data_IF_079889390644
#
_entry.id   IF_079889390644
#
_cell.length_a   1.000
_cell.length_b   1.000
_cell.length_c   1.000
_cell.angle_alpha   90.00
_cell.angle_beta   90.00
_cell.angle_gamma   90.00
#
_symmetry.space_group_name_H-M   'P 1'
#
loop_
_entity.id
_entity.type
_entity.pdbx_description
1 polymer ?
#
# COMPACT_ATOMS: atom_id res chain seq x y z
N UNK A 1 15.25 21.30 36.21
CA UNK A 1 14.18 20.14 35.93
C UNK A 1 14.05 20.15 34.43
N UNK A 2 14.76 18.93 33.55
CA UNK A 2 14.44 18.86 32.05
C UNK A 2 13.73 17.92 32.47
N UNK A 3 12.55 18.50 31.88
CA UNK A 3 11.56 17.46 31.12
C UNK A 3 12.05 16.37 30.22
N UNK A 4 12.27 15.62 30.61
CA UNK A 4 12.63 14.99 28.65
C UNK A 4 11.61 14.23 28.10
N UNK A 5 11.15 15.33 27.08
CA UNK A 5 10.23 14.84 26.31
C UNK A 5 10.22 13.84 25.93
N UNK A 6 8.92 12.96 26.16
CA UNK A 6 8.91 11.49 26.00
C UNK A 6 8.65 11.43 24.58
N UNK A 7 7.61 12.52 23.58
CA UNK A 7 7.45 12.73 22.00
C UNK A 7 8.87 12.29 21.36
N UNK A 8 10.05 12.88 21.80
CA UNK A 8 11.31 12.96 21.01
C UNK A 8 11.58 10.97 20.94
N UNK A 9 11.35 10.67 22.20
CA UNK A 9 12.11 9.29 22.51
C UNK A 9 11.10 8.12 21.69
N UNK A 10 10.10 8.61 21.19
CA UNK A 10 9.15 7.82 20.69
C UNK A 10 8.92 8.26 19.41
N UNK A 11 9.17 9.10 18.63
CA UNK A 11 9.69 9.07 17.17
C UNK A 11 11.09 8.69 16.59
N UNK A 12 11.78 8.41 17.75
CA UNK A 12 12.89 8.33 17.49
C UNK A 12 12.95 6.14 17.01
N UNK A 13 11.96 6.08 18.08
CA UNK A 13 11.31 4.53 18.03
C UNK A 13 10.92 3.74 16.73
N UNK A 14 9.87 4.68 16.39
CA UNK A 14 8.95 4.53 15.23
C UNK A 14 8.89 5.14 13.81
N UNK A 15 9.88 5.22 13.49
CA UNK A 15 10.37 5.83 12.05
C UNK A 15 9.10 5.98 11.12
N UNK A 16 8.55 5.55 11.17
CA UNK A 16 7.34 5.34 10.35
C UNK A 16 6.10 5.97 10.61
N UNK A 17 6.10 7.06 9.93
CA UNK A 17 4.70 8.27 10.72
C UNK A 17 3.68 8.51 9.46
N UNK A 18 2.80 8.07 10.56
CA UNK A 18 1.36 8.59 8.96
C UNK A 18 1.49 10.16 8.30
N UNK A 19 1.90 10.78 9.57
CA UNK A 19 2.05 12.08 8.92
C UNK A 19 3.31 12.66 7.93
N UNK A 20 4.12 11.40 7.60
CA UNK A 20 4.53 11.97 6.16
C UNK A 20 4.23 11.34 5.56
N UNK A 21 2.78 10.67 5.34
CA UNK A 21 1.95 9.98 4.10
C UNK A 21 1.36 11.28 3.38
N UNK A 22 1.15 11.10 2.13
CA UNK A 22 0.47 12.16 1.35
C UNK A 22 -0.88 11.48 1.25
N UNK A 23 -1.69 12.31 1.39
CA UNK A 23 -3.36 11.29 1.50
C UNK A 23 -4.06 12.01 0.64
N UNK A 24 -4.64 11.37 -0.75
CA UNK A 24 -5.31 12.34 -1.35
C UNK A 24 -6.66 11.20 -2.36
N UNK A 25 -7.53 11.76 -2.96
CA UNK A 25 -8.31 11.18 -3.76
C UNK A 25 -7.21 10.27 -5.30
N UNK A 26 -7.56 9.23 -5.27
CA UNK A 26 -5.99 9.17 -6.33
C UNK A 26 -6.96 8.66 -7.64
N UNK A 27 -6.67 8.51 -9.10
CA UNK A 27 -7.03 8.24 -10.14
C UNK A 27 -6.70 6.61 -10.38
N UNK A 28 -7.54 6.12 -10.80
CA UNK A 28 -7.13 4.74 -11.40
C UNK A 28 -6.01 4.61 -12.50
N UNK A 29 -6.21 5.39 -13.30
CA UNK A 29 -5.00 4.92 -14.49
C UNK A 29 -4.16 5.87 -14.53
N UNK A 30 -4.50 7.15 -13.85
CA UNK A 30 -3.09 8.36 -14.16
C UNK A 30 -3.10 9.03 -12.70
N UNK A 31 -2.02 10.45 -12.86
CA UNK A 31 -2.32 10.88 -11.59
C UNK A 31 -1.27 11.92 -11.90
N UNK A 32 -1.54 13.37 -11.01
CA UNK A 32 -0.86 14.54 -11.42
C UNK A 32 0.94 14.08 -11.35
N UNK A 33 1.83 15.07 -12.34
CA UNK A 33 2.94 15.19 -13.00
C UNK A 33 3.86 15.38 -11.82
N UNK A 34 3.51 16.26 -10.54
CA UNK A 34 4.08 16.74 -9.42
C UNK A 34 3.07 16.78 -8.60
N UNK A 35 3.70 16.05 -7.32
CA UNK A 35 2.59 16.45 -6.03
C UNK A 35 3.79 16.88 -5.29
N UNK A 36 3.36 17.94 -4.62
CA UNK A 36 4.05 18.91 -3.45
C UNK A 36 3.25 18.34 -2.10
N UNK A 37 4.39 18.18 -0.94
CA UNK A 37 3.67 17.94 0.16
C UNK A 37 4.21 18.56 1.39
N UNK A 38 3.06 19.03 2.01
CA UNK A 38 3.80 19.92 3.68
C UNK A 38 2.45 19.37 4.39
N UNK A 39 3.39 19.76 5.71
CA UNK A 39 2.65 19.45 7.14
C UNK A 39 2.14 21.16 7.73
N UNK A 40 1.30 21.12 7.18
CA UNK A 40 1.01 22.79 7.15
C UNK A 40 -0.97 22.18 8.11
N UNK A 41 -1.40 22.63 8.89
CA UNK A 41 -2.53 22.41 9.54
C UNK A 41 -4.00 22.81 8.83
N UNK A 42 -4.02 23.09 7.92
CA UNK A 42 -4.55 23.62 7.08
C UNK A 42 -4.94 22.19 5.65
N UNK A 43 -3.72 21.71 5.90
CA UNK A 43 -3.48 20.41 4.50
C UNK A 43 -4.29 19.43 5.56
N UNK A 44 -4.41 19.28 6.82
CA UNK A 44 -5.04 18.34 7.80
C UNK A 44 -6.05 17.60 7.35
N UNK A 45 -6.16 16.02 7.08
CA UNK A 45 -7.53 15.52 6.94
C UNK A 45 -8.08 15.40 8.22
N UNK A 46 -9.35 16.08 8.58
CA UNK A 46 -10.27 15.61 9.53
C UNK A 46 -11.46 14.80 9.48
N UNK A 47 -11.37 14.66 8.37
CA UNK A 47 -12.59 13.34 7.70
C UNK A 47 -11.98 12.01 8.13
N UNK A 48 -10.68 12.23 7.88
CA UNK A 48 -10.23 10.61 7.92
C UNK A 48 -10.03 9.99 9.92
N UNK A 49 -9.81 8.82 9.68
CA UNK A 49 -9.66 8.22 11.01
C UNK A 49 -8.01 8.07 11.23
N UNK A 50 -7.64 8.12 12.27
CA UNK A 50 -6.33 7.66 12.31
C UNK A 50 -6.01 6.81 13.47
N UNK A 51 -5.57 6.07 13.08
CA UNK A 51 -5.01 5.07 14.31
C UNK A 51 -3.38 5.19 14.30
N UNK A 52 -2.66 6.32 14.54
CA UNK A 52 -1.51 6.27 14.81
C UNK A 52 -0.95 7.04 16.24
N UNK A 53 0.00 7.44 16.17
CA UNK A 53 0.50 7.51 17.52
C UNK A 53 -0.30 9.14 17.88
N UNK A 54 -0.32 9.41 19.19
CA UNK A 54 -1.27 10.20 19.75
C UNK A 54 -0.87 12.08 19.51
N UNK A 55 -2.00 12.43 18.21
CA UNK A 55 -1.52 14.15 17.69
C UNK A 55 -0.74 13.56 16.55
N UNK A 56 -0.87 12.31 15.76
CA UNK A 56 -0.67 11.99 14.51
C UNK A 56 -2.09 12.29 12.95
N UNK A 57 -1.83 13.05 12.33
CA UNK A 57 -2.84 13.39 11.16
C UNK A 57 -2.13 12.60 9.86
N UNK A 58 -3.36 12.69 8.56
CA UNK A 58 -3.32 12.81 7.80
C UNK A 58 -3.01 13.98 6.80
N UNK A 59 -1.73 13.89 5.60
CA UNK A 59 -2.34 15.83 5.59
C UNK A 59 -2.34 15.45 3.67
N UNK A 60 -3.19 16.18 2.79
CA UNK A 60 -2.98 16.16 1.65
C UNK A 60 -2.34 17.07 1.05
N UNK A 61 -2.24 17.15 -0.57
CA UNK A 61 -1.26 17.29 -0.99
C UNK A 61 -1.08 19.02 -0.95
N UNK A 62 -0.23 19.97 -0.32
CA UNK A 62 -0.44 21.22 -0.46
C UNK A 62 0.00 21.98 -2.30
N UNK A 63 -0.12 21.23 -3.30
CA UNK A 63 -0.44 21.57 -4.35
C UNK A 63 -0.24 20.26 -5.31
N UNK A 64 -0.56 20.09 -6.47
CA UNK A 64 -0.99 19.16 -7.32
C UNK A 64 -0.55 20.48 -8.84
N UNK A 65 0.52 19.67 -9.80
CA UNK A 65 1.08 20.88 -10.68
C UNK A 65 1.21 19.75 -11.99
N UNK A 66 0.82 20.48 -12.93
CA UNK A 66 1.23 19.63 -14.50
C UNK A 66 -0.17 18.90 -14.85
N UNK A 67 0.17 18.44 -15.87
CA UNK A 67 -0.87 17.65 -16.73
C UNK A 67 -1.20 16.14 -15.40
N UNK A 68 -2.27 15.43 -15.65
CA UNK A 68 -2.60 13.95 -15.39
C UNK A 68 -1.83 12.80 -16.47
N UNK A 69 -0.56 12.42 -16.19
CA UNK A 69 0.29 11.45 -16.99
C UNK A 69 -0.14 9.87 -16.40
N UNK A 70 -0.34 8.98 -17.79
CA UNK A 70 -0.85 7.23 -17.24
C UNK A 70 0.50 7.30 -16.15
N UNK A 71 0.25 6.11 -15.20
CA UNK A 71 0.77 5.24 -14.24
C UNK A 71 2.37 4.40 -15.39
N UNK A 72 3.58 5.03 -15.22
CA UNK A 72 4.60 3.95 -15.88
C UNK A 72 3.98 2.79 -15.61
N UNK A 73 3.73 2.31 -14.53
CA UNK A 73 3.47 0.78 -14.04
C UNK A 73 2.72 1.19 -12.69
N UNK A 74 1.78 -0.76 -12.92
CA UNK A 74 1.38 -0.67 -11.96
C UNK A 74 1.48 -2.33 -11.53
N UNK A 75 1.77 -2.25 -10.12
CA UNK A 75 1.96 -3.33 -9.39
C UNK A 75 0.93 -4.00 -8.52
N UNK A 76 0.29 -5.40 -8.34
CA UNK A 76 -0.29 -6.06 -7.42
C UNK A 76 0.63 -6.75 -6.60
N UNK A 77 1.13 -6.51 -5.38
CA UNK A 77 1.60 -7.11 -4.44
C UNK A 77 0.91 -8.29 -3.07
N UNK A 78 0.79 -9.57 -3.26
CA UNK A 78 0.05 -10.31 -2.88
C UNK A 78 1.01 -11.19 -1.18
N UNK A 79 0.93 -10.85 -0.11
CA UNK A 79 1.38 -12.20 0.96
C UNK A 79 0.33 -13.25 1.38
N UNK A 80 0.39 -14.38 0.34
CA UNK A 80 -0.17 -15.45 0.53
C UNK A 80 -0.48 -15.58 2.02
N UNK A 81 -1.13 -16.11 2.33
CA UNK A 81 -1.65 -16.82 3.49
C UNK A 81 -1.76 -18.78 3.41
N UNK A 82 -1.49 -19.51 4.93
CA UNK A 82 -1.89 -20.46 4.53
C UNK A 82 -2.97 -20.76 4.90
N UNK A 83 -3.55 -22.34 5.34
CA UNK A 83 -4.49 -22.64 6.01
C UNK A 83 -4.51 -21.94 7.53
N UNK A 84 -5.22 -21.44 7.60
CA UNK A 84 -5.42 -20.96 9.04
C UNK A 84 -5.38 -19.25 9.33
N UNK A 85 -5.90 -18.86 10.46
CA UNK A 85 -6.83 -17.55 10.89
C UNK A 85 -6.35 -16.22 10.28
N UNK A 86 -4.68 -16.88 9.70
CA UNK A 86 -4.29 -15.69 8.89
C UNK A 86 -4.53 -15.22 7.65
N UNK A 87 -4.34 -13.73 7.50
CA UNK A 87 -4.82 -13.50 6.07
C UNK A 87 -4.07 -13.36 4.57
N UNK A 88 -4.94 -13.89 3.49
CA UNK A 88 -3.67 -13.46 2.23
C UNK A 88 -3.65 -11.91 1.87
N UNK A 89 -3.25 -11.12 2.37
CA UNK A 89 -2.81 -9.72 1.63
C UNK A 89 -2.54 -9.04 0.48
N UNK A 90 -2.99 -8.23 0.12
CA UNK A 90 -2.91 -7.09 -1.51
C UNK A 90 -2.47 -5.88 -1.25
N UNK A 91 -1.98 -5.67 -1.84
CA UNK A 91 -1.76 -4.11 -2.24
C UNK A 91 -0.83 -3.89 -4.02
N UNK A 92 -1.95 -2.63 -4.26
CA UNK A 92 -2.22 -2.17 -6.01
C UNK A 92 -1.31 -1.14 -5.88
N UNK A 93 -0.11 -0.67 -6.57
CA UNK A 93 0.47 0.36 -6.44
C UNK A 93 0.67 1.05 -7.58
N UNK A 94 0.32 2.29 -7.94
CA UNK A 94 0.77 2.97 -9.58
C UNK A 94 2.19 4.00 -9.17
N UNK A 95 3.43 3.75 -10.55
CA UNK A 95 4.80 4.40 -10.29
C UNK A 95 4.73 5.73 -10.98
N UNK A 96 4.79 6.72 -10.52
CA UNK A 96 4.52 7.72 -11.28
C UNK A 96 5.77 8.91 -11.03
N UNK A 97 6.97 9.40 -12.09
CA UNK A 97 7.96 10.31 -11.44
C UNK A 97 8.30 10.51 -9.77
N UNK A 98 8.69 8.96 -9.54
CA UNK A 98 9.43 8.50 -8.58
C UNK A 98 8.37 8.45 -7.14
N UNK A 99 7.29 8.59 -6.92
CA UNK A 99 6.06 8.59 -6.70
C UNK A 99 5.37 7.45 -6.57
N UNK A 100 5.22 6.78 -5.62
CA UNK A 100 4.33 5.49 -5.33
C UNK A 100 2.74 5.43 -4.91
N UNK A 101 1.65 5.29 -5.73
CA UNK A 101 0.16 5.78 -5.21
C UNK A 101 0.03 4.48 -4.95
N UNK A 102 -0.65 4.23 -3.52
CA UNK A 102 -1.50 3.16 -3.03
C UNK A 102 -2.84 3.14 -3.47
N UNK A 103 -3.26 2.14 -4.35
CA UNK A 103 -4.32 2.77 -5.13
C UNK A 103 -5.07 1.74 -4.60
N UNK A 104 -4.94 0.68 -4.19
CA UNK A 104 -6.13 -0.34 -2.97
C UNK A 104 -5.23 -1.59 -2.21
N UNK A 105 -5.86 -1.74 -1.42
CA UNK A 105 -5.27 -3.02 0.00
C UNK A 105 -6.19 -3.39 0.26
N UNK A 106 -5.95 -4.36 1.22
CA UNK A 106 -6.87 -5.42 1.21
C UNK A 106 -6.19 -6.80 1.98
N UNK A 107 -7.39 -7.23 2.44
CA UNK A 107 -6.76 -9.00 2.65
C UNK A 107 -8.05 -10.24 2.85
N UNK A 108 -7.98 -10.90 2.71
CA UNK A 108 -8.98 -12.32 2.92
C UNK A 108 -8.93 -13.43 3.63
N UNK A 109 -9.52 -13.48 4.73
CA UNK A 109 -9.34 -14.46 5.63
C UNK A 109 -9.73 -16.26 5.21
N UNK A 110 -10.26 -16.19 3.84
CA UNK A 110 -9.89 -17.73 3.52
C UNK A 110 -8.78 -18.52 3.05
N UNK A 111 -7.68 -17.79 2.89
CA UNK A 111 -6.55 -18.38 2.43
C UNK A 111 -6.37 -18.53 0.77
N UNK A 112 -6.63 -19.72 0.16
CA UNK A 112 -6.25 -19.38 -1.42
C UNK A 112 -7.90 -20.31 -2.02
N UNK A 113 -8.96 -20.36 -1.35
CA UNK A 113 -10.03 -20.59 -1.73
C UNK A 113 -10.57 -19.82 -3.28
N UNK A 114 -11.65 -20.50 -4.05
CA UNK A 114 -11.66 -20.09 -5.11
C UNK A 114 -12.11 -18.57 -5.22
N UNK A 115 -13.05 -18.34 -4.09
CA UNK A 115 -13.66 -17.15 -3.81
C UNK A 115 -12.17 -15.86 -3.94
N UNK A 116 -11.05 -16.09 -3.14
CA UNK A 116 -10.25 -15.44 -2.65
C UNK A 116 -9.47 -15.00 -3.98
N UNK A 117 -8.81 -16.32 -4.86
CA UNK A 117 -8.60 -16.18 -5.73
C UNK A 117 -9.27 -15.18 -7.19
N UNK A 118 -10.20 -15.65 -7.37
CA UNK A 118 -11.03 -14.69 -8.10
C UNK A 118 -11.11 -13.51 -7.77
N UNK A 119 -11.49 -13.27 -6.69
CA UNK A 119 -11.37 -11.64 -6.13
C UNK A 119 -10.06 -11.05 -6.51
N UNK A 120 -9.11 -11.69 -6.01
CA UNK A 120 -7.73 -11.04 -6.13
C UNK A 120 -7.55 -10.30 -8.16
N UNK A 121 -7.88 -11.92 -8.94
CA UNK A 121 -8.33 -11.47 -10.15
C UNK A 121 -8.96 -10.57 -10.39
N UNK A 122 -10.05 -10.37 -9.95
CA UNK A 122 -10.84 -9.38 -10.45
C UNK A 122 -10.54 -8.04 -9.76
N UNK A 123 -9.65 -7.42 -8.31
CA UNK A 123 -9.02 -6.48 -8.43
C UNK A 123 -7.63 -6.66 -9.09
N UNK A 124 -7.28 -7.18 -10.01
CA UNK A 124 -6.05 -7.04 -10.95
C UNK A 124 -6.49 -6.41 -12.01
N UNK A 125 -7.54 -7.23 -12.65
CA UNK A 125 -8.32 -6.55 -13.52
C UNK A 125 -8.84 -4.95 -13.43
N UNK A 126 -9.73 -4.81 -12.46
CA UNK A 126 -10.04 -3.45 -12.23
C UNK A 126 -9.37 -2.69 -12.28
N UNK A 127 -7.89 -2.66 -12.03
CA UNK A 127 -6.83 -1.70 -11.66
C UNK A 127 -5.85 -1.63 -12.56
N UNK A 128 -5.87 -2.44 -13.80
CA UNK A 128 -5.16 -3.19 -15.05
C UNK A 128 -3.86 -3.11 -14.55
N UNK A 129 -3.43 -4.10 -13.57
CA UNK A 129 -1.85 -4.09 -13.09
C UNK A 129 -1.11 -4.62 -14.03
N UNK A 130 0.28 -4.37 -14.22
CA UNK A 130 1.08 -4.72 -15.59
C UNK A 130 1.87 -6.13 -15.05
N UNK A 131 1.21 -6.30 -13.66
CA UNK A 131 2.33 -7.45 -13.04
C UNK A 131 1.93 -8.14 -11.22
N UNK A 132 1.79 -8.90 -11.17
CA UNK A 132 1.77 -9.53 -9.64
C UNK A 132 3.21 -10.09 -9.13
N UNK A 133 3.32 -9.54 -8.18
CA UNK A 133 4.26 -10.08 -7.05
C UNK A 133 3.88 -11.00 -6.05
N UNK A 134 4.10 -11.85 -6.21
CA UNK A 134 3.71 -12.80 -5.40
C UNK A 134 4.88 -13.57 -3.90
N UNK A 135 4.24 -13.35 -2.92
CA UNK A 135 5.87 -13.81 -1.71
C UNK A 135 5.56 -15.14 -1.51
N UNK A 136 6.53 -15.89 -1.69
CA UNK A 136 6.67 -17.59 -1.86
C UNK A 136 7.24 -17.69 -0.73
N UNK A 137 6.41 -17.52 0.53
CA UNK A 137 6.56 -18.11 2.09
C UNK A 137 6.72 -19.60 2.08
N UNK A 138 5.54 -19.96 1.04
CA UNK A 138 5.17 -21.16 1.34
C UNK A 138 4.77 -22.13 -0.15
N UNK A 139 5.20 -23.09 0.15
CA UNK A 139 4.60 -24.07 -0.55
C UNK A 139 5.43 -24.08 -2.06
N UNK A 140 6.58 -23.52 -2.30
CA UNK A 140 7.19 -23.42 -3.57
C UNK A 140 5.99 -23.28 -4.96
N UNK A 141 6.07 -22.04 -4.86
CA UNK A 141 5.25 -21.56 -5.82
C UNK A 141 3.59 -21.71 -6.01
N UNK A 142 2.79 -22.73 -5.10
CA UNK A 142 1.55 -22.94 -5.13
C UNK A 142 0.56 -22.13 -5.60
N UNK A 143 0.52 -20.98 -4.78
CA UNK A 143 -0.36 -19.85 -4.80
C UNK A 143 -0.14 -19.15 -6.18
N UNK A 144 0.95 -19.32 -6.92
CA UNK A 144 1.22 -18.85 -8.24
C UNK A 144 0.24 -20.00 -9.51
N UNK A 145 0.33 -21.16 -8.88
CA UNK A 145 -0.10 -22.36 -9.81
C UNK A 145 -1.56 -22.40 -9.84
N UNK A 146 -2.08 -22.00 -8.45
CA UNK A 146 -3.28 -21.68 -7.96
C UNK A 146 -4.43 -20.93 -8.76
N UNK A 147 -3.85 -19.39 -8.47
CA UNK A 147 -4.16 -18.27 -9.43
C UNK A 147 -4.17 -18.14 -11.10
N UNK A 148 -3.33 -18.90 -11.58
CA UNK A 148 -2.91 -18.26 -12.91
C UNK A 148 -3.71 -19.26 -13.91
N UNK A 149 -5.15 -20.33 -13.41
CA UNK A 149 -6.19 -20.55 -14.29
C UNK A 149 -6.97 -18.98 -14.41
N UNK A 150 -7.38 -18.46 -13.32
CA UNK A 150 -7.96 -17.33 -13.21
C UNK A 150 -7.12 -16.22 -13.47
N UNK A 151 -6.44 -15.87 -13.52
CA UNK A 151 -5.60 -14.50 -14.37
C UNK A 151 -5.89 -14.98 -16.03
N UNK A 152 -5.44 -16.34 -16.65
CA UNK A 152 -5.50 -17.23 -17.89
C UNK A 152 -7.21 -16.34 -18.69
N UNK A 153 -8.25 -16.90 -17.65
CA UNK A 153 -9.38 -16.72 -17.94
C UNK A 153 -10.29 -15.07 -18.15
N UNK A 154 -9.44 -14.46 -17.14
CA UNK A 154 -10.74 -13.31 -17.14
C UNK A 154 -9.21 -11.72 -17.11
N UNK A 155 -8.06 -12.32 -16.45
CA UNK A 155 -7.42 -10.95 -17.01
C UNK A 155 -5.71 -11.53 -17.24
N UNK A 156 -4.93 -11.63 -18.45
CA UNK A 156 -3.82 -12.04 -18.38
C UNK A 156 -2.58 -10.89 -18.12
N UNK A 157 -1.64 -11.20 -17.00
CA UNK A 157 -1.17 -10.39 -16.70
C UNK A 157 0.63 -10.95 -15.95
N UNK A 158 1.37 -10.40 -16.00
CA UNK A 158 2.71 -11.29 -15.62
C UNK A 158 2.40 -11.36 -14.08
N UNK A 159 3.28 -12.65 -14.03
CA UNK A 159 3.42 -13.05 -12.35
C UNK A 159 5.09 -12.85 -12.11
N UNK A 160 5.40 -12.99 -10.63
CA UNK A 160 6.49 -13.10 -10.27
C UNK A 160 6.59 -13.57 -8.70
N UNK A 161 7.58 -14.63 -8.90
CA UNK A 161 7.52 -15.13 -7.06
C UNK A 161 8.76 -14.16 -6.72
N UNK A 162 8.08 -14.13 -5.46
CA UNK A 162 9.03 -13.19 -4.80
C UNK A 162 10.03 -14.36 -3.47
N UNK A 163 10.96 -14.64 -3.14
CA UNK A 163 11.63 -15.21 -2.32
C UNK A 163 12.27 -14.29 -1.55
N UNK A 164 12.33 -14.52 -0.22
CA UNK A 164 12.64 -13.05 0.69
C UNK A 164 13.58 -14.42 2.11
N UNK A 165 14.33 -14.18 2.14
CA UNK A 165 15.20 -14.65 3.06
C UNK A 165 16.43 -13.54 4.18
N UNK A 166 15.54 -12.32 4.12
CA UNK A 166 15.86 -11.33 5.71
C UNK A 166 15.00 -10.67 5.95
N UNK A 167 15.05 -10.23 7.43
CA UNK A 167 14.09 -10.17 8.30
C UNK A 167 13.16 -9.35 8.23
N UNK A 168 12.49 -10.07 8.19
CA UNK A 168 10.92 -9.07 7.62
C UNK A 168 10.84 -7.54 7.80
N UNK A 169 10.76 -7.25 9.65
CA UNK A 169 11.06 -6.31 9.90
C UNK A 169 12.10 -4.95 9.35
N UNK A 170 13.44 -5.39 9.51
CA UNK A 170 14.32 -4.51 9.29
C UNK A 170 14.22 -4.19 7.26
N UNK A 171 13.73 -5.09 6.74
CA UNK A 171 13.18 -5.13 5.69
C UNK A 171 12.38 -4.07 4.95
N UNK A 172 11.17 -4.32 5.32
CA UNK A 172 10.05 -3.16 5.50
C UNK A 172 10.85 -1.61 6.07
N UNK A 173 11.65 -1.13 6.95
CA UNK A 173 12.50 -0.28 7.06
C UNK A 173 13.18 0.53 6.53
N UNK A 174 14.51 -0.32 6.21
CA UNK A 174 15.16 0.14 4.77
C UNK A 174 14.63 0.77 3.49
N UNK A 175 13.22 -0.49 3.28
CA UNK A 175 12.70 0.17 1.99
C UNK A 175 11.68 1.57 2.35
N UNK A 176 10.87 1.49 3.26
CA UNK A 176 10.07 2.32 3.73
C UNK A 176 10.13 3.45 3.95
N UNK A 177 10.99 3.68 5.04
CA UNK A 177 11.68 5.07 5.56
C UNK A 177 11.82 6.20 4.75
N UNK A 178 12.74 5.88 3.93
CA UNK A 178 13.36 6.55 2.66
C UNK A 178 12.25 7.54 2.49
N UNK A 179 11.15 6.32 1.46
CA UNK A 179 9.93 6.75 0.53
C UNK A 179 8.98 7.60 1.53
N UNK A 180 8.61 6.88 2.81
CA UNK A 180 7.80 8.07 3.66
C UNK A 180 8.33 9.35 4.37
N UNK A 181 9.34 9.33 4.65
CA UNK A 181 10.32 10.71 5.03
C UNK A 181 10.69 11.68 3.88
N UNK A 182 10.50 11.31 2.67
CA UNK A 182 10.65 11.75 1.51
C UNK A 182 9.09 12.19 0.89
N UNK A 183 7.99 11.56 1.59
CA UNK A 183 6.36 11.90 1.41
C UNK A 183 6.32 11.29 -0.41
N UNK A 184 7.05 10.69 -0.31
CA UNK A 184 7.13 9.70 -1.75
C UNK A 184 5.78 8.98 -1.95
N UNK A 185 5.44 8.51 -0.84
CA UNK A 185 3.78 7.31 -0.49
C UNK A 185 3.34 8.60 -0.72
N UNK A 186 2.03 7.96 -1.65
CA UNK A 186 0.58 8.82 -1.67
C UNK A 186 -0.26 7.50 -1.57
N UNK A 187 -1.28 7.84 -0.80
CA UNK A 187 -2.24 6.89 -0.29
C UNK A 187 -3.82 7.54 -0.94
N UNK A 188 -4.31 6.58 -1.58
CA UNK A 188 -5.64 6.86 -1.12
C UNK A 188 -6.38 6.91 -0.21
N UNK A 189 -7.45 8.30 0.05
CA UNK A 189 -7.73 8.36 0.66
C UNK A 189 -9.41 7.49 1.34
N UNK A 190 -9.64 6.28 0.12
CA UNK A 190 -10.19 5.48 0.17
C UNK A 190 -10.14 3.86 0.47
N UNK A 191 -8.59 4.36 0.60
CA UNK A 191 -7.97 3.02 1.22
C UNK A 191 -8.03 2.81 2.85
N UNK A 192 -7.44 3.99 3.48
CA UNK A 192 -7.78 4.50 4.93
C UNK A 192 -9.18 4.26 5.84
N UNK A 193 -9.81 4.70 4.83
CA UNK A 193 -11.56 4.69 5.49
C UNK A 193 -11.91 3.28 5.17
N UNK A 194 -11.95 2.60 4.47
CA UNK A 194 -12.07 1.23 4.00
C UNK A 194 -11.22 0.35 5.15
N UNK A 195 -10.28 0.32 5.54
CA UNK A 195 -8.89 -0.35 6.18
C UNK A 195 -9.61 -0.04 7.31
N UNK A 196 -10.22 1.29 8.08
CA UNK A 196 -10.19 1.38 9.13
C UNK A 196 -11.49 1.10 9.80
N UNK A 197 -12.96 0.88 8.80
CA UNK A 197 -14.32 0.27 8.57
C UNK A 197 -14.10 -1.31 8.97
N UNK A 198 -13.05 -1.62 8.41
CA UNK A 198 -12.93 -3.03 8.60
C UNK A 198 -12.28 -3.79 9.67
N UNK A 199 -11.64 -2.75 10.20
CA UNK A 199 -10.77 -3.30 11.72
C UNK A 199 -11.80 -2.88 12.90
N UNK A 200 -12.74 -1.86 12.90
CA UNK A 200 -13.32 -1.56 14.18
C UNK A 200 -14.71 -1.57 13.99
#
# INVERSE_FOLDING_TARGET
>A
QYMLDTTLNDLNKYPLKLSDLCVMTCNLNDAPEKVVWASSPELRHDDLPNVGLQGDSYYRPMQIQGEWLPYISKVMAIDPSGKGSNETSYVVTGLLNGNIYVLDAGGFSAGYTEHVLNKLTQIAKKHKVNKILIEDNFGQGMFEVLLKPYLIKDYKCTTELIRQTTNKHRRILDTLEPLISQHRIIVDAEVIKRDYDLTN
#
